data_IF_539428400014
#
_entry.id   IF_539428400014
#
_cell.length_a   1.000
_cell.length_b   1.000
_cell.length_c   1.000
_cell.angle_alpha   90.00
_cell.angle_beta   90.00
_cell.angle_gamma   90.00
#
_symmetry.space_group_name_H-M   'P 1'
#
loop_
_entity.id
_entity.type
_entity.pdbx_description
1 polymer ?
#
# COMPACT_ATOMS: atom_id res chain seq x y z
N UNK A 1 16.23 19.57 -90.81
CA UNK A 1 16.06 18.06 -89.25
C UNK A 1 16.68 18.81 -87.88
N UNK A 2 16.46 20.03 -87.85
CA UNK A 2 16.64 20.73 -86.17
C UNK A 2 15.13 21.03 -85.74
N UNK A 3 14.13 21.14 -86.19
CA UNK A 3 12.27 21.21 -85.36
C UNK A 3 12.10 20.10 -84.77
N UNK A 4 12.16 19.14 -85.18
CA UNK A 4 11.79 17.74 -84.16
C UNK A 4 12.22 17.60 -83.22
N UNK A 5 13.70 17.80 -82.60
CA UNK A 5 14.25 17.54 -81.76
C UNK A 5 14.07 18.68 -80.80
N UNK A 6 13.65 20.03 -80.84
CA UNK A 6 13.10 21.29 -80.25
C UNK A 6 11.71 20.36 -79.52
N UNK A 7 10.64 20.14 -80.07
CA UNK A 7 9.63 19.41 -79.66
C UNK A 7 9.62 18.19 -78.95
N UNK A 8 10.75 16.92 -78.76
CA UNK A 8 10.83 15.97 -77.70
C UNK A 8 11.75 17.18 -77.02
N UNK A 9 12.39 17.85 -76.38
CA UNK A 9 13.16 18.47 -75.36
C UNK A 9 11.84 19.14 -75.03
N UNK A 10 10.69 19.95 -75.58
CA UNK A 10 9.41 20.49 -75.12
C UNK A 10 8.78 19.59 -74.11
N UNK A 11 8.45 18.46 -74.78
CA UNK A 11 7.60 17.40 -74.37
C UNK A 11 8.42 17.17 -72.68
N UNK A 12 9.58 16.97 -73.22
CA UNK A 12 10.00 15.75 -72.02
C UNK A 12 10.30 16.41 -70.50
N UNK A 13 10.36 18.22 -70.93
CA UNK A 13 10.34 19.39 -69.78
C UNK A 13 8.77 19.83 -69.43
N UNK A 14 7.93 19.45 -70.24
CA UNK A 14 6.54 19.37 -69.77
C UNK A 14 6.19 18.25 -68.85
N UNK A 15 6.50 17.28 -69.30
CA UNK A 15 6.54 15.59 -68.22
C UNK A 15 7.31 16.08 -66.87
N UNK A 16 8.41 16.66 -66.98
CA UNK A 16 9.36 16.31 -65.92
C UNK A 16 8.57 17.47 -64.45
N UNK A 17 7.85 18.67 -65.61
CA UNK A 17 7.64 19.60 -64.80
C UNK A 17 6.25 19.41 -63.86
N UNK A 18 5.30 18.66 -64.53
CA UNK A 18 4.24 17.77 -64.20
C UNK A 18 4.40 16.55 -63.14
N UNK A 19 5.49 16.33 -63.31
CA UNK A 19 5.74 14.85 -62.20
C UNK A 19 6.44 15.84 -60.97
N UNK A 20 6.91 16.96 -61.20
CA UNK A 20 7.56 17.66 -59.77
C UNK A 20 6.09 18.52 -59.17
N UNK A 21 5.29 18.97 -60.32
CA UNK A 21 4.15 19.22 -59.08
C UNK A 21 3.23 18.30 -58.46
N UNK A 22 3.53 17.13 -59.08
CA UNK A 22 2.65 15.76 -58.37
C UNK A 22 3.65 15.49 -57.19
N UNK A 23 4.47 15.62 -57.22
CA UNK A 23 5.34 15.60 -56.07
C UNK A 23 5.63 16.49 -55.12
N UNK A 24 5.30 17.47 -55.38
CA UNK A 24 5.73 18.74 -54.55
C UNK A 24 3.72 18.60 -54.11
N UNK A 25 2.64 18.15 -54.31
CA UNK A 25 1.23 18.03 -54.49
C UNK A 25 1.60 16.93 -53.40
N UNK A 26 1.99 15.89 -54.15
CA UNK A 26 2.19 15.05 -52.70
C UNK A 26 2.38 14.98 -50.93
N UNK A 27 4.34 15.53 -51.32
CA UNK A 27 4.74 15.87 -50.59
C UNK A 27 3.75 17.11 -49.61
N UNK A 28 3.00 18.25 -49.61
CA UNK A 28 2.48 19.07 -49.43
C UNK A 28 0.97 18.47 -48.72
N UNK A 29 0.26 17.31 -49.16
CA UNK A 29 -0.73 16.41 -48.98
C UNK A 29 0.16 15.43 -47.54
N UNK A 30 1.09 14.95 -47.23
CA UNK A 30 1.61 14.42 -46.12
C UNK A 30 2.04 15.19 -45.37
N UNK A 31 2.67 16.57 -45.60
CA UNK A 31 2.75 17.54 -44.44
C UNK A 31 1.41 17.85 -43.79
N UNK A 32 0.73 18.07 -44.30
CA UNK A 32 -0.74 18.56 -43.86
C UNK A 32 -1.21 17.39 -42.83
N UNK A 33 -0.55 15.82 -42.93
CA UNK A 33 -1.27 15.10 -42.54
C UNK A 33 -0.43 14.63 -41.38
N UNK A 34 0.38 15.16 -41.09
CA UNK A 34 1.61 14.72 -39.70
C UNK A 34 0.52 14.74 -39.30
N UNK A 35 0.21 13.95 -37.95
CA UNK A 35 -0.44 13.65 -36.77
C UNK A 35 0.18 15.38 -35.69
N UNK A 36 -0.70 16.15 -35.56
CA UNK A 36 0.01 17.31 -34.54
C UNK A 36 0.01 16.51 -33.66
N UNK A 37 1.52 16.58 -32.94
CA UNK A 37 1.72 15.70 -31.62
C UNK A 37 0.57 16.55 -30.86
N UNK A 38 0.31 15.60 -29.86
CA UNK A 38 -1.10 16.43 -28.95
C UNK A 38 -0.18 15.76 -27.62
N UNK A 39 -0.70 16.85 -26.58
CA UNK A 39 -0.08 16.46 -25.13
C UNK A 39 -0.68 15.35 -24.57
N UNK A 40 0.04 14.11 -23.96
CA UNK A 40 -0.65 13.41 -24.13
C UNK A 40 -0.77 13.17 -21.83
N UNK A 41 -1.81 12.41 -21.72
CA UNK A 41 -1.57 11.36 -20.24
C UNK A 41 -0.63 10.75 -20.14
N UNK A 42 0.28 11.11 -19.68
CA UNK A 42 1.66 10.15 -19.93
C UNK A 42 1.75 8.58 -18.66
N UNK A 43 0.91 9.35 -17.12
CA UNK A 43 0.30 8.51 -16.57
C UNK A 43 -1.04 9.11 -15.56
N UNK A 44 -1.56 7.57 -14.58
CA UNK A 44 -2.31 8.33 -13.64
C UNK A 44 -1.79 7.48 -12.68
N UNK A 45 -2.94 7.53 -11.32
CA UNK A 45 -2.41 6.52 -10.17
C UNK A 45 -3.58 7.03 -8.90
N UNK A 46 -4.16 5.87 -8.59
CA UNK A 46 -5.11 6.30 -7.41
C UNK A 46 -4.77 6.53 -6.22
N UNK A 47 -4.87 7.62 -4.89
CA UNK A 47 -4.73 7.82 -4.10
C UNK A 47 -5.76 7.08 -2.86
N UNK A 48 -5.03 6.71 -2.03
CA UNK A 48 -6.13 6.64 -1.35
C UNK A 48 -7.11 5.48 -1.16
N UNK A 49 -6.89 4.56 -2.04
CA UNK A 49 -7.59 3.38 -2.76
C UNK A 49 -7.00 1.89 -1.66
N UNK A 50 -7.67 1.22 -1.42
CA UNK A 50 -7.50 -0.11 -1.06
C UNK A 50 -7.37 -1.34 -1.94
N UNK A 51 -6.28 -1.65 -2.02
CA UNK A 51 -5.79 -2.32 -3.05
C UNK A 51 -5.91 -4.14 -2.69
N UNK A 52 -7.02 -4.89 -2.82
CA UNK A 52 -7.82 -5.80 -3.03
C UNK A 52 -7.43 -7.21 -3.71
N UNK A 53 -6.87 -8.14 -3.15
CA UNK A 53 -6.78 -9.92 -4.10
C UNK A 53 -8.43 -10.31 -3.35
N UNK A 54 -9.52 -10.10 -4.29
CA UNK A 54 -10.57 -10.26 -3.54
C UNK A 54 -11.08 -11.73 -4.85
N UNK A 55 -10.83 -13.21 -4.06
CA UNK A 55 -11.35 -14.19 -4.65
C UNK A 55 -12.82 -14.33 -5.02
N UNK A 56 -13.45 -13.39 -3.99
CA UNK A 56 -14.74 -13.47 -3.43
C UNK A 56 -15.50 -12.82 -4.24
N UNK A 57 -15.17 -11.43 -4.47
CA UNK A 57 -15.77 -10.70 -5.39
C UNK A 57 -15.41 -9.75 -6.29
N UNK A 58 -14.15 -10.39 -6.82
CA UNK A 58 -13.30 -9.94 -7.76
C UNK A 58 -12.40 -10.40 -8.70
N UNK A 59 -13.36 -12.16 -8.90
CA UNK A 59 -12.55 -13.07 -9.49
C UNK A 59 -11.29 -13.31 -9.71
N UNK A 60 -10.86 -13.02 -8.13
CA UNK A 60 -9.47 -13.43 -7.58
C UNK A 60 -8.25 -12.05 -8.37
N UNK A 61 -9.15 -11.32 -8.79
CA UNK A 61 -7.89 -10.05 -9.68
C UNK A 61 -7.50 -8.81 -8.52
N UNK A 62 -6.06 -8.74 -8.35
CA UNK A 62 -6.21 -7.43 -7.55
C UNK A 62 -6.40 -6.28 -8.13
N UNK A 63 -7.59 -5.84 -7.50
CA UNK A 63 -7.70 -4.32 -7.76
C UNK A 63 -8.39 -3.25 -6.61
N UNK A 64 -8.12 -1.94 -7.40
CA UNK A 64 -8.39 -0.84 -6.27
C UNK A 64 -9.76 -0.87 -5.87
N UNK A 65 -9.72 -0.19 -5.21
CA UNK A 65 -10.92 -0.10 -4.11
C UNK A 65 -10.86 1.04 -3.46
N UNK A 66 -12.52 1.22 -3.02
CA UNK A 66 -12.52 2.72 -1.99
C UNK A 66 -13.82 2.49 -1.34
N UNK A 67 -13.46 2.80 0.08
CA UNK A 67 -15.23 2.50 1.10
C UNK A 67 -15.70 3.72 0.61
N UNK A 68 -16.98 3.27 0.62
CA UNK A 68 -18.38 4.69 0.02
C UNK A 68 -18.32 5.76 1.42
N UNK A 69 -18.95 6.81 0.91
CA UNK A 69 -19.01 8.06 1.31
C UNK A 69 -17.45 8.33 1.60
N UNK A 70 -16.23 8.02 1.29
CA UNK A 70 -15.05 8.57 1.57
C UNK A 70 -14.27 9.59 0.50
N UNK A 71 -13.71 10.20 0.75
CA UNK A 71 -12.64 11.18 -0.20
C UNK A 71 -11.64 9.95 -1.29
N UNK A 72 -11.63 10.31 -2.21
CA UNK A 72 -10.12 9.33 -2.63
C UNK A 72 -9.80 10.60 -3.62
N UNK A 73 -8.78 10.42 -4.05
CA UNK A 73 -7.60 11.37 -5.12
C UNK A 73 -6.78 10.65 -6.24
N UNK A 74 -7.50 10.83 -7.63
CA UNK A 74 -6.52 10.50 -8.79
C UNK A 74 -5.82 11.63 -8.97
N UNK A 75 -4.25 10.82 -9.62
CA UNK A 75 -3.45 11.92 -9.51
C UNK A 75 -3.41 11.53 -11.51
N UNK A 76 -2.96 12.40 -12.16
CA UNK A 76 -2.51 12.42 -13.39
C UNK A 76 -1.63 13.28 -14.07
N UNK A 77 -0.59 12.59 -14.30
CA UNK A 77 0.40 13.22 -15.41
C UNK A 77 0.45 13.64 -16.29
N UNK A 78 0.01 14.90 -16.71
CA UNK A 78 0.19 15.44 -17.93
C UNK A 78 1.31 15.69 -18.67
N UNK A 79 1.64 15.34 -20.14
CA UNK A 79 3.25 15.77 -20.51
C UNK A 79 3.03 16.41 -21.44
N UNK A 80 3.41 17.77 -22.07
CA UNK A 80 3.47 18.09 -23.66
C UNK A 80 4.78 17.63 -24.22
N UNK A 81 4.15 17.16 -25.60
CA UNK A 81 4.94 16.51 -26.50
C UNK A 81 4.90 16.84 -27.57
N UNK A 82 3.99 18.03 -28.02
CA UNK A 82 4.01 19.27 -28.81
C UNK A 82 5.54 19.64 -29.31
N UNK A 83 5.78 20.20 -30.40
CA UNK A 83 6.83 20.92 -30.77
C UNK A 83 7.44 22.01 -30.61
N UNK A 84 8.24 22.33 -30.11
CA UNK A 84 8.77 23.21 -30.06
C UNK A 84 8.80 24.78 -30.56
N UNK A 85 7.98 25.81 -30.38
CA UNK A 85 7.92 26.32 -28.98
C UNK A 85 6.55 25.89 -28.53
N UNK A 86 5.81 25.07 -28.52
CA UNK A 86 4.53 25.02 -28.20
C UNK A 86 4.21 24.92 -26.94
N UNK A 87 3.38 25.19 -26.07
CA UNK A 87 3.11 24.75 -24.77
C UNK A 87 1.95 24.69 -24.72
N UNK A 88 1.26 23.92 -23.80
CA UNK A 88 -0.23 23.72 -23.59
C UNK A 88 -0.57 24.27 -21.73
N UNK A 89 -1.72 25.13 -22.19
CA UNK A 89 -2.41 26.21 -21.60
C UNK A 89 -3.76 25.08 -20.79
N UNK A 90 -3.27 23.99 -19.70
CA UNK A 90 -4.97 23.07 -18.92
C UNK A 90 -5.12 24.33 -18.53
N UNK A 91 -6.90 23.93 -18.90
CA UNK A 91 -7.78 24.37 -18.25
C UNK A 91 -8.78 23.49 -17.15
N UNK A 92 -8.58 22.40 -17.46
CA UNK A 92 -8.99 21.51 -16.61
C UNK A 92 -8.40 19.87 -16.45
N UNK A 93 -8.57 19.59 -15.66
CA UNK A 93 -8.17 17.86 -15.85
C UNK A 93 -9.58 17.46 -15.16
N UNK A 94 -10.01 16.47 -15.76
CA UNK A 94 -11.26 15.72 -14.96
C UNK A 94 -11.48 14.67 -15.25
N UNK A 95 -12.25 14.07 -14.36
CA UNK A 95 -12.83 12.28 -13.98
C UNK A 95 -14.17 12.30 -14.09
N UNK A 96 -14.56 11.89 -14.88
CA UNK A 96 -16.06 11.45 -15.33
C UNK A 96 -16.01 9.49 -14.98
N UNK A 97 -16.92 8.86 -14.17
CA UNK A 97 -17.10 7.85 -13.61
C UNK A 97 -18.82 7.24 -14.40
N UNK A 98 -18.28 6.14 -14.44
CA UNK A 98 -19.54 5.46 -15.20
C UNK A 98 -21.02 5.32 -14.02
N UNK A 99 -21.11 6.18 -13.43
CA UNK A 99 -22.04 6.39 -12.41
C UNK A 99 -22.82 7.40 -12.41
N UNK A 100 -22.14 8.18 -13.55
CA UNK A 100 -22.77 9.86 -14.21
C UNK A 100 -21.99 10.40 -13.72
N UNK A 101 -21.27 10.90 -12.56
CA UNK A 101 -20.41 11.92 -11.98
C UNK A 101 -19.38 12.38 -12.41
N UNK A 102 -19.06 13.90 -12.46
CA UNK A 102 -17.68 14.47 -12.87
C UNK A 102 -16.98 14.87 -11.53
N UNK A 103 -16.29 15.09 -11.95
CA UNK A 103 -14.72 15.88 -10.78
C UNK A 103 -13.37 16.45 -11.71
N UNK A 104 -13.42 17.55 -10.97
CA UNK A 104 -12.23 18.38 -11.91
C UNK A 104 -11.33 18.88 -10.65
N UNK A 105 -10.21 18.71 -11.31
CA UNK A 105 -9.05 19.26 -10.52
C UNK A 105 -9.08 20.96 -10.24
N UNK A 106 -8.94 21.10 -8.64
CA UNK A 106 -8.92 22.98 -8.39
C UNK A 106 -7.33 23.78 -9.28
N UNK A 107 -6.58 23.19 -9.22
CA UNK A 107 -4.95 23.72 -9.90
C UNK A 107 -5.01 24.66 -10.35
N UNK A 108 -5.95 24.31 -11.44
CA UNK A 108 -6.07 25.31 -12.87
C UNK A 108 -7.79 25.87 -13.43
N UNK A 109 -7.98 26.56 -13.71
CA UNK A 109 -9.34 27.02 -14.96
C UNK A 109 -9.25 27.69 -15.97
N UNK A 110 -10.21 27.97 -16.53
CA UNK A 110 -10.28 28.57 -18.02
C UNK A 110 -9.63 30.55 -18.02
N UNK A 111 -10.13 30.90 -16.65
CA UNK A 111 -9.09 31.79 -16.63
C UNK A 111 -7.91 32.04 -15.76
N UNK A 112 -7.08 31.08 -15.42
CA UNK A 112 -5.91 30.96 -14.78
C UNK A 112 -5.30 29.71 -15.66
N UNK A 113 -5.00 29.63 -16.59
CA UNK A 113 -4.97 27.81 -17.04
C UNK A 113 -3.28 27.72 -16.40
N UNK A 114 -3.41 26.24 -16.40
CA UNK A 114 -1.73 25.71 -16.03
C UNK A 114 -1.29 25.80 -16.91
N UNK A 115 0.15 26.40 -17.35
CA UNK A 115 1.43 26.19 -18.50
C UNK A 115 2.00 25.04 -18.29
N UNK A 116 1.98 24.55 -19.30
CA UNK A 116 3.31 23.23 -19.38
C UNK A 116 3.77 23.61 -20.53
N UNK A 117 5.51 24.02 -20.67
CA UNK A 117 6.30 24.01 -21.27
C UNK A 117 6.51 22.72 -22.58
N UNK A 118 7.19 23.03 -23.40
CA UNK A 118 7.46 22.32 -24.14
C UNK A 118 8.27 21.07 -23.62
N UNK A 119 7.95 19.71 -23.82
CA UNK A 119 9.02 18.86 -23.18
C UNK A 119 8.64 18.37 -21.84
N UNK A 120 7.84 19.48 -20.97
CA UNK A 120 7.52 19.32 -19.36
C UNK A 120 6.61 18.43 -19.49
N UNK A 121 6.25 17.76 -17.86
CA UNK A 121 4.95 17.35 -17.51
C UNK A 121 4.48 18.40 -16.04
N UNK A 122 3.32 18.22 -15.90
CA UNK A 122 2.73 18.52 -14.13
C UNK A 122 1.72 17.71 -14.00
N UNK A 123 1.82 17.43 -12.59
CA UNK A 123 1.45 16.06 -11.95
C UNK A 123 -0.46 17.44 -11.39
N UNK A 124 -1.24 17.19 -11.68
CA UNK A 124 -2.76 17.35 -11.31
C UNK A 124 -3.35 16.48 -10.54
N UNK A 125 -4.06 16.96 -9.30
CA UNK A 125 -4.46 15.97 -8.14
C UNK A 125 -6.33 16.15 -8.63
N UNK A 126 -6.93 15.32 -8.73
CA UNK A 126 -8.28 15.55 -8.88
C UNK A 126 -9.33 14.79 -7.98
N UNK A 127 -9.86 15.38 -6.58
CA UNK A 127 -10.48 15.00 -5.34
C UNK A 127 -11.33 14.62 -5.90
N UNK A 128 -11.80 13.73 -5.40
CA UNK A 128 -13.69 12.87 -5.84
C UNK A 128 -14.04 12.02 -4.63
N UNK A 129 -15.47 12.31 -4.51
CA UNK A 129 -16.40 11.64 -3.46
C UNK A 129 -16.80 10.30 -4.08
N UNK A 130 -16.20 9.26 -3.50
CA UNK A 130 -16.61 7.97 -3.50
C UNK A 130 -18.19 7.55 -3.26
N UNK A 131 -19.09 7.32 -4.29
CA UNK A 131 -20.63 7.38 -3.86
C UNK A 131 -20.79 6.47 -2.97
N UNK A 132 -22.29 6.29 -2.39
CA UNK A 132 -22.68 5.43 -2.14
C UNK A 132 -22.75 3.69 -2.63
N UNK A 133 -22.80 2.72 -2.40
CA UNK A 133 -23.06 0.97 -3.00
C UNK A 133 -24.25 1.56 -3.65
N UNK A 134 -25.10 2.21 -3.29
CA UNK A 134 -26.57 2.14 -3.76
C UNK A 134 -26.55 3.16 -5.53
N UNK A 135 -25.58 3.88 -5.61
CA UNK A 135 -25.41 4.68 -6.89
C UNK A 135 -23.91 3.80 -7.41
N UNK A 136 -23.06 3.03 -7.02
CA UNK A 136 -22.16 2.25 -7.50
C UNK A 136 -22.08 1.03 -6.74
N UNK A 137 -22.52 0.04 -7.67
CA UNK A 137 -22.57 -1.37 -7.37
C UNK A 137 -21.36 -1.60 -7.15
N UNK A 138 -21.34 -2.20 -5.42
CA UNK A 138 -20.23 -3.06 -4.97
C UNK A 138 -19.75 -4.13 -5.33
N UNK A 139 -20.38 -4.91 -6.17
CA UNK A 139 -19.80 -6.15 -7.14
C UNK A 139 -18.79 -6.26 -8.57
N UNK A 140 -19.21 -4.78 -9.04
CA UNK A 140 -18.50 -4.68 -9.83
C UNK A 140 -17.13 -3.53 -10.11
N UNK A 141 -16.83 -3.77 -10.82
CA UNK A 141 -15.56 -3.15 -11.65
C UNK A 141 -16.06 -1.36 -12.42
N UNK A 142 -15.61 -0.61 -11.73
CA UNK A 142 -16.50 0.93 -12.39
C UNK A 142 -15.50 1.58 -13.56
N UNK A 143 -16.25 1.77 -14.37
CA UNK A 143 -14.95 2.46 -15.73
C UNK A 143 -14.77 3.93 -14.97
N UNK A 144 -14.06 4.38 -15.65
CA UNK A 144 -14.00 5.99 -15.76
C UNK A 144 -13.15 6.76 -16.69
N UNK A 145 -13.50 7.69 -17.24
CA UNK A 145 -12.80 8.39 -18.16
C UNK A 145 -12.02 9.66 -17.64
N UNK A 146 -10.80 9.84 -18.55
CA UNK A 146 -9.70 11.22 -17.66
C UNK A 146 -10.18 12.16 -18.82
N UNK A 147 -10.53 13.50 -18.52
CA UNK A 147 -10.13 14.11 -19.87
C UNK A 147 -8.99 15.48 -19.22
N UNK A 148 -8.85 16.02 -20.30
CA UNK A 148 -7.71 17.40 -20.22
C UNK A 148 -8.28 18.04 -21.68
N UNK A 149 -8.33 18.90 -20.69
CA UNK A 149 -8.78 20.26 -21.30
C UNK A 149 -7.76 21.44 -21.41
N UNK A 150 -8.00 22.37 -22.73
CA UNK A 150 -6.90 23.19 -22.76
C UNK A 150 -7.46 24.52 -23.34
N UNK A 151 -7.05 25.78 -22.90
CA UNK A 151 -7.27 27.25 -23.64
C UNK A 151 -6.58 27.35 -24.65
N UNK A 152 -6.86 27.09 -26.12
CA UNK A 152 -6.83 27.82 -27.25
C UNK A 152 -6.36 29.32 -26.88
N UNK A 153 -5.19 29.70 -26.52
CA UNK A 153 -4.39 31.04 -26.64
C UNK A 153 -4.46 32.33 -27.44
N UNK A 154 -4.89 32.05 -28.92
CA UNK A 154 -5.50 32.25 -29.55
C UNK A 154 -7.03 33.08 -29.74
N UNK A 155 -7.73 31.60 -29.77
CA UNK A 155 -9.25 31.85 -29.50
C UNK A 155 -9.86 31.94 -28.32
N UNK A 156 -9.39 31.67 -27.63
CA UNK A 156 -10.32 31.41 -25.98
C UNK A 156 -11.03 30.50 -26.16
N UNK A 157 -10.77 29.52 -26.98
CA UNK A 157 -12.05 28.37 -26.99
C UNK A 157 -11.51 27.20 -26.12
N UNK A 158 -12.11 26.62 -25.48
CA UNK A 158 -12.17 25.14 -24.78
C UNK A 158 -11.58 24.26 -25.80
N UNK A 159 -10.30 23.39 -25.90
CA UNK A 159 -10.38 21.91 -26.66
C UNK A 159 -9.95 20.64 -25.76
N UNK A 160 -10.61 19.57 -25.81
CA UNK A 160 -9.89 18.58 -24.83
C UNK A 160 -9.03 18.11 -25.69
N UNK A 161 -7.53 18.06 -24.90
CA UNK A 161 -6.29 17.74 -25.61
C UNK A 161 -6.48 16.13 -25.50
N UNK A 162 -7.13 15.31 -25.17
CA UNK A 162 -6.66 13.73 -25.42
C UNK A 162 -8.35 13.06 -25.77
N UNK A 163 -8.92 12.53 -26.56
CA UNK A 163 -9.96 12.06 -26.77
C UNK A 163 -10.01 11.28 -26.05
N UNK A 164 -10.77 11.03 -24.69
CA UNK A 164 -11.40 10.13 -23.84
C UNK A 164 -10.06 8.64 -23.40
N UNK A 165 -9.69 9.08 -22.73
CA UNK A 165 -8.75 7.70 -22.07
C UNK A 165 -9.30 6.71 -21.40
N UNK A 166 -10.57 5.66 -21.72
CA UNK A 166 -11.09 4.53 -21.49
C UNK A 166 -9.92 3.60 -20.96
N UNK A 167 -9.55 3.00 -19.78
CA UNK A 167 -9.05 2.05 -19.52
C UNK A 167 -9.82 1.19 -18.90
N UNK A 168 -10.39 0.31 -20.03
CA UNK A 168 -10.82 -1.01 -19.69
C UNK A 168 -9.73 -1.99 -19.33
N UNK A 169 -10.14 -2.27 -18.09
CA UNK A 169 -9.10 -3.16 -17.10
C UNK A 169 -8.55 -2.49 -15.69
N UNK A 170 -8.27 -1.49 -15.41
CA UNK A 170 -7.95 -0.78 -14.70
C UNK A 170 -9.07 0.20 -14.07
N UNK A 171 -9.85 -0.15 -13.65
CA UNK A 171 -11.20 -0.19 -12.86
C UNK A 171 -11.11 -0.61 -11.10
N UNK A 172 -11.56 0.50 -10.77
CA UNK A 172 -11.53 0.08 -8.88
C UNK A 172 -12.99 -0.11 -8.74
N UNK A 173 -13.02 -0.53 -7.76
CA UNK A 173 -14.79 -0.85 -6.73
C UNK A 173 -14.78 -0.02 -5.86
N UNK A 174 -15.82 0.03 -5.15
CA UNK A 174 -16.41 0.58 -4.32
C UNK A 174 -17.39 -0.54 -3.35
N UNK A 175 -17.03 -0.10 -2.28
CA UNK A 175 -17.13 -0.83 -1.04
C UNK A 175 -18.16 -0.13 -0.18
N UNK A 176 -19.32 -0.88 0.41
CA UNK A 176 -19.53 -0.04 1.43
C UNK A 176 -18.94 -0.09 2.86
N UNK A 177 -19.28 0.60 3.48
CA UNK A 177 -18.63 0.49 5.02
C UNK A 177 -18.17 -0.38 5.91
N UNK A 178 -19.38 -1.27 5.85
CA UNK A 178 -19.15 -2.56 6.45
C UNK A 178 -18.24 -3.41 5.75
N UNK A 179 -18.36 -3.79 3.95
CA UNK A 179 -17.64 -4.37 3.70
C UNK A 179 -15.81 -4.11 3.85
N UNK A 180 -15.37 -2.88 3.90
CA UNK A 180 -14.29 -2.29 4.16
C UNK A 180 -13.94 -2.77 5.55
N UNK A 181 -15.00 -2.41 6.67
CA UNK A 181 -14.67 -2.76 8.13
C UNK A 181 -14.26 -4.27 8.33
N UNK A 182 -15.58 -4.65 7.14
CA UNK A 182 -14.61 -6.23 7.37
C UNK A 182 -13.58 -7.12 6.96
N UNK A 183 -13.21 -5.87 5.70
CA UNK A 183 -11.81 -6.35 5.06
C UNK A 183 -10.83 -5.83 5.83
N UNK A 184 -10.91 -4.84 6.44
CA UNK A 184 -9.58 -4.02 7.44
C UNK A 184 -9.40 -5.06 8.90
N UNK A 185 -10.71 -5.25 9.21
CA UNK A 185 -10.81 -6.58 10.68
C UNK A 185 -10.07 -8.10 9.95
N UNK A 186 -10.35 -8.37 8.76
CA UNK A 186 -9.79 -9.89 8.38
C UNK A 186 -8.28 -9.30 8.40
N UNK A 187 -7.81 -8.53 7.58
CA UNK A 187 -6.06 -7.98 7.82
C UNK A 187 -5.71 -8.21 9.13
N UNK A 188 -6.11 -7.24 9.86
CA UNK A 188 -5.77 -7.39 11.33
C UNK A 188 -5.42 -8.77 12.21
N UNK A 189 -6.70 -9.45 11.45
CA UNK A 189 -6.86 -11.15 12.05
C UNK A 189 -5.21 -11.72 11.54
N UNK A 190 -4.95 -11.62 10.15
CA UNK A 190 -3.93 -12.02 9.70
C UNK A 190 -2.59 -11.84 10.14
N UNK A 191 -2.77 -10.65 10.35
CA UNK A 191 -1.46 -10.21 11.27
C UNK A 191 -0.43 -10.88 12.15
N UNK A 192 -1.74 -11.56 12.85
CA UNK A 192 -1.23 -12.02 13.95
C UNK A 192 -0.74 -13.37 13.72
N UNK A 193 0.33 -13.71 14.14
CA UNK A 193 1.41 -15.38 13.68
C UNK A 193 0.13 -16.21 14.04
N UNK A 194 0.74 -17.39 13.64
CA UNK A 194 0.33 -18.46 12.93
C UNK A 194 -0.74 -19.09 14.84
N UNK A 195 -2.19 -19.70 15.17
CA UNK A 195 -2.45 -19.78 16.22
C UNK A 195 -2.21 -21.43 16.71
N UNK A 196 -0.71 -21.74 16.68
CA UNK A 196 0.00 -22.33 17.48
C UNK A 196 0.70 -21.47 18.83
N UNK A 197 0.99 -20.78 18.34
CA UNK A 197 2.32 -20.00 19.35
C UNK A 197 1.93 -18.51 19.68
N UNK A 198 2.19 -17.80 20.49
CA UNK A 198 2.22 -16.49 20.79
C UNK A 198 3.08 -15.51 21.07
N UNK A 199 3.73 -14.79 20.35
CA UNK A 199 4.79 -14.00 20.43
C UNK A 199 5.74 -15.07 20.40
N UNK A 200 5.96 -16.51 19.58
CA UNK A 200 6.79 -17.44 19.44
C UNK A 200 6.79 -18.29 20.12
N UNK A 201 6.30 -18.62 21.47
CA UNK A 201 5.88 -19.28 22.48
C UNK A 201 4.77 -20.49 22.75
N UNK A 202 4.55 -21.14 23.01
CA UNK A 202 3.36 -21.97 23.01
C UNK A 202 2.36 -21.64 23.84
N UNK A 203 1.37 -21.82 23.18
CA UNK A 203 0.10 -21.06 23.98
C UNK A 203 0.06 -21.75 25.80
N UNK A 204 0.34 -20.84 26.27
CA UNK A 204 0.45 -21.76 28.07
C UNK A 204 -1.23 -22.03 28.26
N UNK A 205 -2.10 -20.71 28.47
CA UNK A 205 -3.09 -21.10 29.37
C UNK A 205 -4.60 -21.56 28.27
N UNK A 206 -5.30 -22.54 28.98
CA UNK A 206 -6.41 -23.13 28.51
C UNK A 206 -7.28 -21.82 28.17
N UNK A 207 -7.53 -20.73 28.80
CA UNK A 207 -8.50 -19.66 28.11
C UNK A 207 -7.85 -19.39 27.10
N UNK A 208 -6.39 -18.95 26.43
CA UNK A 208 -5.93 -18.41 25.92
C UNK A 208 -6.53 -19.49 24.54
N UNK A 209 -6.23 -20.48 24.80
CA UNK A 209 -6.54 -21.40 23.66
C UNK A 209 -7.97 -21.51 23.18
N UNK A 210 -9.13 -21.62 24.17
CA UNK A 210 -10.55 -21.65 24.33
C UNK A 210 -10.83 -20.42 23.24
N UNK A 211 -10.06 -19.04 23.60
CA UNK A 211 -10.08 -17.88 22.78
C UNK A 211 -9.75 -18.22 21.28
N UNK A 212 -8.66 -19.02 20.75
CA UNK A 212 -7.95 -18.61 19.73
C UNK A 212 -9.38 -19.92 19.27
N UNK A 213 -9.31 -20.77 19.78
CA UNK A 213 -10.98 -21.29 19.09
C UNK A 213 -12.18 -20.76 18.81
N UNK A 214 -12.49 -19.69 19.53
CA UNK A 214 -13.35 -18.62 19.41
C UNK A 214 -12.97 -17.56 18.12
N UNK A 215 -11.88 -17.26 18.03
CA UNK A 215 -11.83 -16.53 17.04
C UNK A 215 -11.73 -17.38 15.51
N UNK A 216 -11.31 -18.75 15.52
CA UNK A 216 -11.35 -19.19 14.33
C UNK A 216 -12.52 -19.62 13.55
N UNK A 217 -13.20 -19.76 14.99
CA UNK A 217 -14.83 -19.89 14.55
C UNK A 217 -15.60 -18.87 13.76
N UNK A 218 -15.44 -18.03 14.73
CA UNK A 218 -16.16 -16.73 14.11
C UNK A 218 -15.43 -15.97 12.64
N UNK A 219 -14.12 -16.13 12.80
CA UNK A 219 -13.39 -16.06 11.46
C UNK A 219 -13.92 -17.05 9.74
N UNK A 220 -14.27 -17.89 10.17
CA UNK A 220 -15.16 -19.33 9.11
C UNK A 220 -16.63 -18.35 8.82
N UNK A 221 -17.13 -18.12 10.10
CA UNK A 221 -18.08 -17.49 9.69
C UNK A 221 -18.67 -16.16 9.40
N UNK A 222 -17.34 -15.05 9.35
CA UNK A 222 -17.37 -14.18 9.12
C UNK A 222 -16.71 -14.14 7.23
N UNK A 223 -15.66 -15.19 6.81
CA UNK A 223 -15.24 -15.49 5.31
C UNK A 223 -16.74 -16.10 4.88
N UNK A 224 -17.51 -16.88 5.54
CA UNK A 224 -19.28 -17.23 4.55
C UNK A 224 -20.21 -16.28 4.22
N UNK A 225 -20.16 -15.26 5.42
CA UNK A 225 -21.44 -14.10 5.33
C UNK A 225 -20.68 -13.49 4.39
N UNK A 226 -19.36 -13.06 4.11
CA UNK A 226 -18.48 -12.68 3.37
C UNK A 226 -18.67 -12.59 2.09
N UNK A 227 -18.16 -14.25 1.87
CA UNK A 227 -18.54 -14.47 0.16
C UNK A 227 -20.14 -14.80 -0.56
N UNK A 228 -21.29 -14.59 0.93
CA UNK A 228 -22.43 -15.01 0.26
C UNK A 228 -22.62 -13.13 0.24
N UNK A 229 -22.30 -11.82 0.77
CA UNK A 229 -22.68 -10.82 0.60
C UNK A 229 -23.27 -10.15 1.54
N UNK A 230 -23.14 -10.83 2.35
CA UNK A 230 -23.71 -10.45 4.15
C UNK A 230 -23.08 -9.52 4.67
N UNK A 231 -22.26 -8.21 4.43
CA UNK A 231 -21.29 -7.74 4.89
C UNK A 231 -21.21 -7.36 6.21
N UNK A 232 -22.73 -7.02 6.48
CA UNK A 232 -23.05 -6.97 8.19
C UNK A 232 -22.55 -7.85 9.29
N UNK A 233 -22.99 -9.14 8.63
CA UNK A 233 -22.35 -10.38 9.35
C UNK A 233 -20.96 -10.52 9.44
N UNK A 234 -20.62 -10.63 8.32
CA UNK A 234 -19.22 -10.54 8.11
C UNK A 234 -18.36 -9.55 9.05
N UNK A 235 -18.55 -8.15 9.32
CA UNK A 235 -17.72 -7.29 9.84
C UNK A 235 -18.09 -7.71 11.64
N UNK A 236 -19.45 -8.50 12.03
CA UNK A 236 -19.37 -8.53 13.35
C UNK A 236 -18.49 -9.67 13.68
N UNK A 237 -18.62 -10.67 12.99
CA UNK A 237 -18.00 -11.91 13.25
C UNK A 237 -16.32 -11.99 13.20
N UNK A 238 -15.73 -11.12 11.91
CA UNK A 238 -14.22 -10.40 11.99
C UNK A 238 -14.11 -9.77 13.09
N UNK A 239 -14.41 -8.81 13.68
CA UNK A 239 -14.80 -8.09 15.03
C UNK A 239 -14.76 -8.79 16.04
N UNK A 240 -15.34 -9.69 16.30
CA UNK A 240 -15.81 -10.63 17.49
C UNK A 240 -14.37 -11.78 17.46
N UNK A 241 -13.39 -12.15 16.13
CA UNK A 241 -12.84 -13.32 15.80
C UNK A 241 -11.39 -12.68 16.54
N UNK A 242 -11.45 -10.47 15.58
CA UNK A 242 -10.29 -9.87 16.29
C UNK A 242 -10.31 -9.77 17.91
N UNK A 243 -11.39 -9.87 18.40
CA UNK A 243 -11.42 -9.23 19.81
C UNK A 243 -10.74 -10.78 20.40
N UNK A 244 -11.27 -11.95 20.06
CA UNK A 244 -10.84 -12.95 21.21
C UNK A 244 -9.16 -13.58 20.64
N UNK A 245 -8.63 -13.07 19.28
CA UNK A 245 -7.45 -12.94 19.15
C UNK A 245 -6.46 -12.35 20.13
N UNK A 246 -6.74 -10.86 20.31
CA UNK A 246 -6.20 -9.94 20.85
C UNK A 246 -6.21 -10.14 22.65
N UNK A 247 -7.51 -10.80 22.71
CA UNK A 247 -7.68 -11.23 24.31
C UNK A 247 -6.35 -12.76 24.61
N UNK A 248 -6.89 -13.24 23.71
CA UNK A 248 -5.81 -14.16 23.74
C UNK A 248 -4.57 -14.30 24.16
N UNK A 249 -3.70 -13.47 23.11
CA UNK A 249 -2.44 -13.01 23.24
C UNK A 249 -2.12 -11.83 24.12
N UNK A 250 -3.89 -11.48 25.13
CA UNK A 250 -2.79 -10.60 26.27
C UNK A 250 -3.03 -11.45 27.10
N UNK A 251 -3.75 -12.19 27.56
CA UNK A 251 -3.90 -13.43 28.62
C UNK A 251 -2.84 -14.25 28.65
N UNK A 252 -2.07 -14.86 27.79
CA UNK A 252 -1.01 -15.67 27.31
C UNK A 252 0.37 -14.94 27.56
N UNK A 253 0.39 -13.34 27.36
CA UNK A 253 1.60 -12.64 27.70
C UNK A 253 1.86 -12.37 28.69
N UNK A 254 0.59 -12.12 29.42
CA UNK A 254 0.75 -11.59 31.27
C UNK A 254 1.46 -13.14 31.77
N UNK A 255 0.51 -14.29 31.54
CA UNK A 255 0.85 -15.19 32.44
C UNK A 255 2.65 -15.44 31.77
N UNK A 256 2.83 -15.29 30.80
CA UNK A 256 4.39 -15.74 30.54
C UNK A 256 5.38 -14.50 31.19
N UNK A 257 4.72 -13.17 31.36
CA UNK A 257 5.46 -12.29 32.17
C UNK A 257 5.60 -12.69 33.14
N UNK A 258 4.89 -13.66 33.89
CA UNK A 258 4.42 -13.63 35.58
C UNK A 258 5.50 -15.47 35.70
N UNK A 259 5.65 -15.68 34.89
CA UNK A 259 6.11 -16.92 35.18
C UNK A 259 7.92 -16.40 34.91
N UNK A 260 8.18 -15.88 33.80
CA UNK A 260 9.65 -15.14 33.68
C UNK A 260 9.82 -14.18 34.93
N UNK A 261 8.96 -13.45 35.55
CA UNK A 261 8.91 -12.76 37.09
C UNK A 261 9.44 -14.06 37.78
N UNK A 262 8.46 -14.93 38.41
CA UNK A 262 9.37 -15.95 39.26
C UNK A 262 10.03 -16.72 39.04
N UNK A 263 10.42 -17.25 37.68
CA UNK A 263 11.95 -17.57 37.06
C UNK A 263 13.01 -16.80 37.85
N UNK A 264 12.85 -15.71 37.35
CA UNK A 264 14.16 -14.50 37.72
C UNK A 264 14.01 -14.61 39.33
N UNK A 265 12.86 -14.53 40.26
CA UNK A 265 12.77 -15.05 41.39
C UNK A 265 13.22 -15.59 41.65
N UNK A 266 13.13 -16.94 41.27
CA UNK A 266 14.05 -18.21 41.73
C UNK A 266 15.50 -18.42 42.17
N UNK A 267 15.91 -17.56 40.47
CA UNK A 267 17.01 -17.52 40.15
C UNK A 267 18.17 -16.64 40.83
N UNK A 268 17.03 -15.86 41.36
CA UNK A 268 17.88 -15.08 42.50
C UNK A 268 17.65 -15.62 43.99
N UNK A 269 17.13 -16.05 44.55
CA UNK A 269 16.93 -16.35 45.79
C UNK A 269 17.61 -17.81 46.08
N UNK A 270 17.77 -18.45 44.74
CA UNK A 270 18.82 -19.78 45.01
C UNK A 270 20.56 -19.21 44.59
N UNK A 271 20.30 -18.15 44.27
CA UNK A 271 21.90 -17.65 44.25
C UNK A 271 22.27 -16.92 45.37
N UNK A 272 21.50 -16.09 46.08
CA UNK A 272 20.91 -15.66 47.60
C UNK A 272 21.93 -16.93 48.52
N UNK A 273 21.01 -18.24 48.64
CA UNK A 273 20.93 -18.90 49.61
C UNK A 273 22.35 -19.73 49.03
N UNK A 274 23.23 -20.12 47.74
CA UNK A 274 24.46 -20.18 47.54
C UNK A 274 25.20 -19.38 48.12
N UNK A 275 24.85 -18.57 47.99
CA UNK A 275 26.52 -17.15 48.27
C UNK A 275 26.22 -17.35 49.70
N UNK A 276 24.92 -17.19 50.56
CA UNK A 276 24.91 -17.83 52.08
C UNK A 276 25.70 -19.09 52.43
N UNK A 277 25.32 -19.98 51.63
CA UNK A 277 26.42 -21.57 52.24
C UNK A 277 27.39 -21.33 51.76
N UNK A 278 27.98 -20.98 50.96
CA UNK A 278 29.37 -20.00 50.54
C UNK A 278 30.24 -19.82 52.21
N UNK A 279 29.65 -18.56 52.41
CA UNK A 279 29.68 -17.90 53.37
C UNK A 279 30.05 -18.61 55.13
N UNK A 280 28.83 -19.68 55.54
CA UNK A 280 29.07 -20.09 56.22
C UNK A 280 29.58 -21.70 56.22
N UNK A 281 30.38 -22.24 55.02
CA UNK A 281 31.67 -22.92 55.01
C UNK A 281 32.81 -22.37 55.06
N UNK A 282 32.72 -21.17 54.66
CA UNK A 282 33.97 -20.29 54.86
C UNK A 282 34.44 -19.84 56.40
N UNK A 283 33.41 -19.13 57.09
CA UNK A 283 33.14 -19.06 58.41
C UNK A 283 33.31 -20.56 59.36
N UNK A 284 33.16 -22.00 58.75
CA UNK A 284 33.29 -22.83 59.59
C UNK A 284 34.71 -23.22 59.30
N UNK A 285 35.49 -23.42 58.00
CA UNK A 285 36.98 -23.42 57.96
C UNK A 285 37.38 -22.37 58.76
N UNK A 286 37.16 -21.31 58.62
CA UNK A 286 37.89 -20.49 59.83
C UNK A 286 38.23 -20.86 61.30
N UNK A 287 36.98 -21.33 61.86
CA UNK A 287 36.50 -21.52 63.09
C UNK A 287 37.51 -23.23 63.54
N UNK A 288 37.10 -23.84 62.42
CA UNK A 288 38.17 -24.92 62.48
C UNK A 288 39.73 -24.97 62.82
N UNK A 289 40.15 -23.96 61.75
CA UNK A 289 41.39 -23.60 61.59
C UNK A 289 41.73 -22.97 63.05
N UNK A 290 41.12 -22.15 63.78
CA UNK A 290 40.83 -21.45 64.93
C UNK A 290 41.33 -22.04 66.18
N UNK A 291 40.33 -23.43 65.77
CA UNK A 291 40.39 -24.73 66.90
C UNK A 291 41.13 -25.19 67.24
N UNK A 292 42.21 -25.16 65.75
CA UNK A 292 43.27 -26.31 65.49
C UNK A 292 44.61 -25.88 65.81
N UNK A 293 44.76 -24.13 65.97
CA UNK A 293 45.72 -23.33 66.66
C UNK A 293 45.53 -23.31 67.88
N UNK A 294 44.33 -23.57 68.84
CA UNK A 294 44.08 -23.53 69.94
C UNK A 294 44.56 -24.71 70.50
N UNK A 295 44.02 -26.02 70.30
CA UNK A 295 44.68 -27.56 70.19
C UNK A 295 46.17 -27.85 70.12
N UNK A 296 46.80 -27.32 69.19
CA UNK A 296 48.09 -26.79 69.34
C UNK A 296 49.02 -26.03 70.33
N UNK A 297 48.30 -24.68 70.51
CA UNK A 297 48.76 -24.03 71.43
C UNK A 297 49.05 -24.66 72.81
N UNK A 298 47.89 -25.24 72.97
CA UNK A 298 47.31 -26.04 74.22
C UNK A 298 47.93 -26.99 74.18
N UNK A 299 48.92 -27.82 73.79
CA UNK A 299 49.73 -29.34 73.63
C UNK A 299 51.01 -28.68 74.06
N UNK A 300 51.58 -27.38 73.30
CA UNK A 300 52.92 -26.90 73.21
C UNK A 300 52.90 -26.56 74.94
N UNK A 301 51.78 -26.00 75.44
CA UNK A 301 52.22 -25.65 76.64
C UNK A 301 52.17 -26.64 77.79
N UNK A 302 51.79 -27.62 77.81
CA UNK A 302 51.72 -28.76 78.40
C UNK A 302 52.72 -29.57 78.62
N UNK A 303 54.01 -29.21 77.80
CA UNK A 303 55.24 -30.38 77.82
C UNK A 303 55.61 -30.10 79.11
N UNK A 304 55.94 -30.95 80.10
CA UNK A 304 56.92 -31.42 81.20
C UNK A 304 58.25 -30.35 81.33
N UNK A 305 58.30 -29.75 82.05
CA UNK A 305 59.99 -29.49 82.53
C UNK A 305 60.51 -30.66 82.58
N UNK A 306 61.69 -31.24 81.86
CA UNK A 306 62.74 -31.99 81.94
C UNK A 306 63.12 -31.72 83.52
N UNK A 307 62.94 -33.16 84.15
CA UNK A 307 63.93 -32.92 85.64
C UNK A 307 65.15 -32.87 85.60
N UNK A 308 65.54 -32.02 86.01
CA UNK A 308 67.31 -31.93 86.19
C UNK A 308 67.47 -32.95 87.02
#
# INVERSE_FOLDING_TARGET
>A
MQRHSVKQIVRKLKRIAIVCLILCAVILVSAANVPMAHASIASYNWIGAIARNSPDNFYGVLITAYGENTTANLVVNVYNDRHFPDQINVSAVKVGFDWGQNYTSVECNITNPFVIPYLQSHVFTVSFKVPSVLLANNFVTHGHTIYVEQVNSTSGNVQILQPTWTQSGDGFAVFSSDQADAYDFKKQIEAYPSTTTISGFPILTAQARELIVKSNVAKTLAHNDYTQGDFSGAKKYYGDSLNYIQEAYSNDTQQWSTIENALTTLIQGGAGLLMFQGYAWLFFGIGFLLMSIGVLVYLTRKRPKPSA
#
